data_IF_342424369047
#
_entry.id   IF_342424369047
#
_cell.length_a   1.000
_cell.length_b   1.000
_cell.length_c   1.000
_cell.angle_alpha   90.00
_cell.angle_beta   90.00
_cell.angle_gamma   90.00
#
_symmetry.space_group_name_H-M   'P 1'
#
loop_
_entity.id
_entity.type
_entity.pdbx_description
1 polymer ?
#
# COMPACT_ATOMS: atom_id res chain seq x y z
N UNK A 1 -1.35 38.50 17.34
CA UNK A 1 -2.76 37.24 17.44
C UNK A 1 -1.88 36.69 18.68
N UNK A 2 -2.76 35.93 19.52
CA UNK A 2 -2.88 35.19 20.32
C UNK A 2 -3.06 33.58 19.12
N UNK A 3 -1.43 32.85 20.28
CA UNK A 3 -1.12 31.49 19.89
C UNK A 3 -2.30 30.65 19.87
N UNK A 4 -2.39 29.89 18.57
CA UNK A 4 -3.76 29.12 18.72
C UNK A 4 -2.91 27.64 19.63
N UNK A 5 -3.78 27.28 20.40
CA UNK A 5 -3.22 25.92 21.01
C UNK A 5 -3.14 24.41 20.37
N UNK A 6 -2.19 23.87 20.63
CA UNK A 6 -1.81 22.73 20.17
C UNK A 6 -3.10 21.80 20.31
N UNK A 7 -2.95 21.18 19.35
CA UNK A 7 -4.14 19.62 19.54
C UNK A 7 -3.90 18.87 20.24
N UNK A 8 -4.44 18.30 21.23
CA UNK A 8 -4.21 17.36 21.90
C UNK A 8 -5.66 16.45 22.51
N UNK A 9 -5.00 15.32 22.74
CA UNK A 9 -5.89 14.20 23.27
C UNK A 9 -6.40 13.72 21.40
N UNK A 10 -5.84 13.11 20.49
CA UNK A 10 -5.94 12.88 19.26
C UNK A 10 -6.46 11.44 19.50
N UNK A 11 -7.61 11.16 18.79
CA UNK A 11 -8.18 10.22 18.88
C UNK A 11 -8.18 9.79 17.57
N UNK A 12 -8.67 7.98 17.54
CA UNK A 12 -8.63 7.74 16.04
C UNK A 12 -9.74 6.26 16.51
N UNK A 13 -11.21 6.44 15.30
CA UNK A 13 -12.06 5.33 15.52
C UNK A 13 -12.56 5.14 14.32
N UNK A 14 -13.53 4.06 13.91
CA UNK A 14 -13.90 3.21 12.85
C UNK A 14 -13.28 3.75 11.81
N UNK A 15 -11.98 2.25 12.06
CA UNK A 15 -10.93 2.34 10.85
C UNK A 15 -11.12 1.25 10.36
N UNK A 16 -11.29 1.67 8.47
CA UNK A 16 -11.61 0.77 7.53
C UNK A 16 -9.99 0.23 7.57
N UNK A 17 -10.27 -0.81 5.82
CA UNK A 17 -8.98 -0.85 5.33
C UNK A 17 -8.41 0.85 4.41
N UNK A 18 -8.79 1.73 4.28
CA UNK A 18 -9.09 3.02 3.51
C UNK A 18 -9.64 4.27 3.85
N UNK A 19 -10.26 4.26 5.12
CA UNK A 19 -10.84 5.24 5.73
C UNK A 19 -10.52 4.87 7.41
N UNK A 20 -10.39 6.39 8.10
CA UNK A 20 -10.86 6.23 9.59
C UNK A 20 -11.29 7.58 10.07
N UNK A 21 -11.81 7.64 11.13
CA UNK A 21 -12.11 8.95 12.09
C UNK A 21 -11.50 9.30 13.08
N UNK A 22 -11.09 10.57 13.07
CA UNK A 22 -9.86 11.54 14.00
C UNK A 22 -11.00 12.57 14.13
N UNK A 23 -10.64 12.67 15.53
CA UNK A 23 -10.89 13.93 16.67
C UNK A 23 -9.77 13.83 17.48
N UNK A 24 -9.73 15.84 18.29
CA UNK A 24 -8.73 15.77 19.00
C UNK A 24 -9.99 17.23 19.91
N UNK A 25 -9.00 17.46 21.03
CA UNK A 25 -9.80 18.44 21.99
C UNK A 25 -9.07 19.49 21.83
N UNK A 26 -9.22 20.93 21.66
CA UNK A 26 -9.07 22.11 21.50
C UNK A 26 -9.59 23.50 22.55
N UNK A 27 -9.17 24.33 22.82
CA UNK A 27 -9.52 25.46 23.23
C UNK A 27 -10.73 25.93 22.82
N UNK A 28 -12.15 25.97 23.52
CA UNK A 28 -13.40 26.45 22.69
C UNK A 28 -13.23 27.40 22.17
N UNK A 29 -12.23 28.63 22.39
CA UNK A 29 -11.87 29.98 22.12
C UNK A 29 -11.38 29.89 20.52
N UNK A 30 -10.35 28.74 20.64
CA UNK A 30 -9.60 28.66 19.33
C UNK A 30 -10.52 27.80 18.43
N UNK A 31 -11.79 26.70 18.58
CA UNK A 31 -12.66 25.78 17.63
C UNK A 31 -13.41 26.95 16.82
N UNK A 32 -13.69 28.13 17.47
CA UNK A 32 -14.76 28.87 16.29
C UNK A 32 -13.68 29.97 15.48
N UNK A 33 -12.59 30.01 15.66
CA UNK A 33 -12.00 30.40 14.74
C UNK A 33 -10.98 29.98 13.66
N UNK A 34 -10.44 28.41 14.09
CA UNK A 34 -10.16 27.30 13.31
C UNK A 34 -10.86 27.47 11.90
N UNK A 35 -10.30 27.88 10.74
CA UNK A 35 -10.82 27.40 9.12
C UNK A 35 -10.25 26.35 8.72
N UNK A 36 -9.11 25.73 8.94
CA UNK A 36 -8.18 24.50 8.11
C UNK A 36 -7.55 23.82 9.35
N UNK A 37 -7.83 22.40 9.09
CA UNK A 37 -6.57 21.65 9.58
C UNK A 37 -5.45 21.01 8.91
N UNK A 38 -4.77 21.17 9.17
CA UNK A 38 -3.61 20.46 8.53
C UNK A 38 -3.29 18.78 9.09
N UNK A 39 -2.81 18.19 8.39
CA UNK A 39 -2.91 16.68 9.00
C UNK A 39 -1.86 15.68 7.91
N UNK A 40 -0.92 15.34 8.93
CA UNK A 40 0.33 14.35 8.51
C UNK A 40 0.26 13.04 8.70
N UNK A 41 0.04 12.70 7.33
CA UNK A 41 -0.45 11.27 7.39
C UNK A 41 0.61 10.46 6.83
N UNK A 42 1.57 9.71 7.77
CA UNK A 42 2.80 8.76 7.12
C UNK A 42 2.91 7.18 7.20
N UNK A 43 3.32 6.78 6.48
CA UNK A 43 3.24 4.97 6.66
C UNK A 43 4.33 5.32 7.87
N UNK A 44 4.17 3.89 8.98
CA UNK A 44 5.60 3.83 9.51
C UNK A 44 6.31 2.62 9.52
N UNK A 45 7.79 3.51 8.94
CA UNK A 45 8.67 2.35 8.08
C UNK A 45 9.17 1.38 9.08
N UNK A 46 9.00 0.04 9.09
CA UNK A 46 9.49 -1.30 9.61
C UNK A 46 10.76 -1.00 8.27
N UNK A 47 11.87 -1.23 9.22
CA UNK A 47 12.68 -0.96 8.71
C UNK A 47 13.58 -2.09 7.95
N UNK A 48 12.95 -2.67 6.71
CA UNK A 48 13.59 -3.07 5.53
C UNK A 48 13.53 -2.16 4.08
N UNK A 49 14.53 -1.98 3.50
CA UNK A 49 15.84 -1.59 2.49
C UNK A 49 15.27 -1.72 1.55
N UNK A 50 15.02 -3.20 1.27
CA UNK A 50 14.60 -3.37 -0.24
C UNK A 50 13.27 -3.32 -0.87
N UNK A 51 12.50 -2.06 -0.27
CA UNK A 51 11.39 -2.19 -0.76
C UNK A 51 11.12 -1.48 -2.44
N UNK A 52 10.40 -1.59 -3.17
CA UNK A 52 10.17 -0.81 -4.77
C UNK A 52 9.06 -0.12 -3.98
N UNK A 53 9.84 1.29 -4.04
CA UNK A 53 9.10 2.44 -3.43
C UNK A 53 8.04 3.13 -4.67
N UNK A 54 6.93 2.49 -4.80
CA UNK A 54 5.61 2.95 -4.70
C UNK A 54 6.15 4.30 -3.73
N UNK A 55 6.57 5.94 -4.36
CA UNK A 55 6.63 6.84 -4.07
C UNK A 55 5.69 7.26 -2.14
N UNK A 56 6.60 6.89 -1.29
CA UNK A 56 5.95 6.80 -0.18
C UNK A 56 6.55 8.54 0.08
N UNK A 57 5.29 9.28 -0.07
CA UNK A 57 5.74 10.90 0.31
C UNK A 57 4.47 10.91 1.35
N UNK A 58 5.06 11.72 2.52
CA UNK A 58 4.13 11.67 3.63
C UNK A 58 3.05 12.44 3.02
N UNK A 59 1.38 12.36 2.96
CA UNK A 59 0.82 13.14 2.52
C UNK A 59 0.46 14.20 3.86
N UNK A 60 0.38 15.35 3.60
CA UNK A 60 -0.04 16.27 4.12
C UNK A 60 -1.46 16.55 3.48
N UNK A 61 -2.46 16.52 4.17
CA UNK A 61 -3.73 16.59 3.76
C UNK A 61 -4.10 17.92 4.68
N UNK A 62 -4.62 18.96 3.30
CA UNK A 62 -5.45 20.28 3.97
C UNK A 62 -6.68 20.19 3.63
N UNK A 63 -6.94 20.14 5.16
CA UNK A 63 -8.83 20.09 5.18
C UNK A 63 -9.60 21.80 5.83
N UNK A 64 -10.30 22.19 5.25
CA UNK A 64 -11.59 23.23 5.87
C UNK A 64 -12.11 22.39 7.14
N UNK A 65 -12.11 23.35 8.02
CA UNK A 65 -12.82 22.73 9.27
C UNK A 65 -14.02 22.74 9.44
N UNK A 66 -14.11 21.37 9.73
CA UNK A 66 -15.35 20.62 9.81
C UNK A 66 -15.52 19.97 11.10
N UNK A 67 -16.73 19.97 11.71
CA UNK A 67 -17.24 19.41 13.18
C UNK A 67 -16.78 17.63 13.39
N UNK A 68 -15.65 17.35 14.46
CA UNK A 68 -15.21 16.60 14.89
C UNK A 68 -16.15 15.47 15.72
N UNK A 69 -15.88 14.30 15.44
CA UNK A 69 -14.98 13.56 14.37
C UNK A 69 -15.00 13.84 12.88
N UNK A 70 -14.06 13.99 12.19
CA UNK A 70 -13.93 14.55 10.85
C UNK A 70 -13.62 12.81 10.23
N UNK A 71 -14.19 11.98 9.31
CA UNK A 71 -13.95 11.29 8.51
C UNK A 71 -12.47 11.58 7.03
N UNK A 72 -11.70 10.93 7.49
CA UNK A 72 -10.64 10.68 6.59
C UNK A 72 -10.55 9.38 5.42
N UNK A 73 -10.65 9.58 4.34
CA UNK A 73 -11.14 8.98 3.18
C UNK A 73 -10.49 8.49 2.19
N UNK A 74 -9.88 7.90 1.49
CA UNK A 74 -8.46 8.07 0.44
C UNK A 74 -7.91 6.54 0.21
N UNK A 75 -8.30 6.13 -0.90
CA UNK A 75 -7.66 5.07 -1.52
C UNK A 75 -6.31 5.49 -1.91
N UNK A 76 -6.05 6.04 -2.11
CA UNK A 76 -4.71 6.53 -2.59
C UNK A 76 -3.95 7.15 -1.53
N UNK A 77 -4.25 7.07 -0.37
CA UNK A 77 -2.93 7.25 0.89
C UNK A 77 -2.94 6.65 1.79
N UNK A 78 -4.51 5.41 1.95
CA UNK A 78 -4.95 4.35 3.00
C UNK A 78 -4.00 2.79 2.10
N UNK A 79 -3.82 2.27 2.77
CA UNK A 79 -3.59 1.07 2.53
C UNK A 79 -3.95 -0.10 3.88
N UNK A 80 -4.95 -1.52 3.02
CA UNK A 80 -5.15 -2.40 3.89
C UNK A 80 -4.25 -2.58 5.25
N UNK A 81 -4.00 -3.33 5.97
CA UNK A 81 -3.16 -3.87 7.09
C UNK A 81 -1.86 -3.34 7.38
N UNK A 82 -1.78 -1.45 7.28
CA UNK A 82 -0.69 -0.44 6.98
C UNK A 82 -0.89 0.27 8.23
N UNK A 83 0.34 -0.16 8.85
CA UNK A 83 0.76 0.81 10.04
C UNK A 83 0.89 2.24 9.36
N UNK A 84 0.09 3.18 10.04
CA UNK A 84 0.43 4.98 10.06
C UNK A 84 0.51 5.98 11.30
N UNK A 85 1.14 6.18 11.14
CA UNK A 85 1.54 7.32 12.15
C UNK A 85 0.42 9.21 11.63
N UNK A 86 0.08 9.61 12.16
CA UNK A 86 -0.96 10.83 12.64
C UNK A 86 -0.32 12.06 13.11
N UNK A 87 -0.26 12.64 12.56
CA UNK A 87 -0.39 14.06 13.48
C UNK A 87 -1.18 14.99 12.89
N UNK A 88 -1.52 16.21 13.82
CA UNK A 88 -2.84 17.07 13.12
C UNK A 88 -1.59 18.66 13.39
N UNK A 89 -2.43 19.66 13.11
CA UNK A 89 -2.11 20.93 13.01
C UNK A 89 -3.43 21.68 12.84
N UNK A 90 -3.41 23.24 13.81
CA UNK A 90 -4.67 23.58 13.51
C UNK A 90 -4.53 25.28 12.78
N UNK A 91 -5.28 25.40 11.87
CA UNK A 91 -4.75 26.89 11.43
C UNK A 91 -5.98 27.70 11.05
N UNK A 92 -5.88 29.04 10.83
CA UNK A 92 -6.42 30.16 10.75
C UNK A 92 -6.20 30.92 9.45
N UNK A 93 -6.67 30.60 8.65
CA UNK A 93 -6.42 31.41 6.98
C UNK A 93 -6.24 32.68 7.21
N UNK A 94 -5.38 33.72 6.72
CA UNK A 94 -5.54 35.13 6.65
C UNK A 94 -6.19 35.74 5.94
N UNK A 95 -6.79 36.70 5.67
CA UNK A 95 -7.63 37.54 4.80
C UNK A 95 -6.74 38.18 3.71
N UNK A 96 -5.66 38.51 3.70
CA UNK A 96 -4.49 39.15 3.08
C UNK A 96 -4.33 38.47 2.23
N UNK A 97 -4.18 37.70 1.90
CA UNK A 97 -3.52 36.77 1.12
C UNK A 97 -2.87 35.10 1.31
N UNK A 98 -3.46 33.92 1.40
CA UNK A 98 -3.00 33.09 1.02
C UNK A 98 -2.56 32.03 2.30
N UNK A 99 -2.17 32.33 3.07
CA UNK A 99 -1.46 32.09 4.16
C UNK A 99 -2.11 31.79 5.32
N UNK A 100 -1.45 30.65 6.18
CA UNK A 100 -2.19 30.55 7.54
C UNK A 100 -1.13 30.67 8.61
N UNK A 101 -1.79 31.25 9.81
CA UNK A 101 -1.55 31.22 10.92
C UNK A 101 -1.67 29.78 11.44
N UNK A 102 -0.56 29.09 12.11
CA UNK A 102 -0.85 27.67 11.99
C UNK A 102 -0.86 27.27 14.20
N UNK A 103 -0.89 26.13 14.44
CA UNK A 103 -0.25 26.24 16.05
C UNK A 103 0.63 25.28 15.88
N UNK A 104 1.18 24.67 17.09
CA UNK A 104 2.16 23.65 16.96
C UNK A 104 1.62 22.24 16.60
N UNK A 105 2.16 21.10 16.03
CA UNK A 105 1.98 19.84 15.69
C UNK A 105 1.69 18.88 16.88
N UNK A 106 0.09 18.10 17.21
CA UNK A 106 0.46 17.27 18.06
C UNK A 106 1.18 16.24 18.39
N UNK A 107 0.94 15.55 19.58
CA UNK A 107 1.42 14.38 19.35
C UNK A 107 0.66 13.40 18.50
N UNK A 108 2.12 12.74 18.25
CA UNK A 108 2.05 11.64 16.75
C UNK A 108 1.20 10.20 17.73
N UNK A 109 -0.03 10.02 17.23
CA UNK A 109 -0.60 9.21 17.19
C UNK A 109 -0.29 7.59 15.92
N UNK A 110 -0.64 6.57 16.48
CA UNK A 110 -0.07 5.09 15.52
C UNK A 110 -1.57 4.66 15.13
N UNK A 111 -1.70 3.91 13.99
CA UNK A 111 -2.98 3.21 14.17
C UNK A 111 -2.69 2.46 13.10
N UNK A 112 -3.77 1.00 12.71
CA UNK A 112 -3.45 0.20 11.47
C UNK A 112 -5.03 0.20 10.97
N UNK A 113 -4.74 0.25 9.57
CA UNK A 113 -5.80 0.21 8.68
C UNK A 113 -6.49 -1.55 8.72
N UNK A 114 -7.84 -1.48 8.93
CA UNK A 114 -8.43 -2.93 8.38
C UNK A 114 -8.21 -3.59 7.54
N UNK A 115 -8.53 -4.85 7.33
CA UNK A 115 -9.11 -5.54 6.45
C UNK A 115 -9.93 -5.11 5.54
N UNK A 116 -9.70 -5.55 4.05
CA UNK A 116 -10.70 -5.66 3.17
C UNK A 116 -12.04 -5.95 3.31
N UNK A 117 -13.12 -5.24 3.73
CA UNK A 117 -14.55 -5.57 3.86
C UNK A 117 -14.94 -5.90 2.21
N UNK A 118 -15.98 -6.93 2.15
CA UNK A 118 -16.15 -7.81 1.16
C UNK A 118 -17.24 -6.85 0.08
N UNK A 119 -17.93 -5.46 0.56
CA UNK A 119 -17.92 -4.48 -0.40
C UNK A 119 -16.61 -4.12 -1.23
N UNK A 120 -15.75 -3.81 -0.55
CA UNK A 120 -14.27 -3.60 -1.40
C UNK A 120 -14.08 -4.47 -2.12
N UNK A 121 -14.01 -5.62 -1.72
CA UNK A 121 -13.66 -7.12 -2.87
C UNK A 121 -13.99 -6.78 -3.88
N UNK A 122 -15.71 -6.92 -3.63
CA UNK A 122 -16.67 -6.84 -4.95
C UNK A 122 -16.52 -5.57 -5.80
N UNK A 123 -15.88 -4.48 -5.33
CA UNK A 123 -15.77 -3.24 -6.06
C UNK A 123 -14.52 -3.80 -7.01
N UNK A 124 -13.49 -3.86 -6.41
CA UNK A 124 -12.58 -4.64 -6.85
C UNK A 124 -12.38 -5.51 -8.42
N UNK A 125 -13.22 -6.47 -8.00
CA UNK A 125 -13.88 -7.62 -9.03
C UNK A 125 -14.53 -6.80 -9.86
N UNK A 126 -15.22 -5.79 -9.92
CA UNK A 126 -15.95 -5.32 -10.85
C UNK A 126 -15.39 -4.42 -11.77
N UNK A 127 -14.05 -3.87 -10.97
CA UNK A 127 -12.99 -2.74 -11.81
C UNK A 127 -12.33 -4.33 -12.83
N UNK A 128 -11.86 -5.43 -11.96
CA UNK A 128 -10.97 -6.22 -12.80
C UNK A 128 -11.86 -6.84 -13.90
N UNK A 129 -13.07 -6.84 -13.64
CA UNK A 129 -13.91 -7.37 -14.72
C UNK A 129 -14.10 -6.43 -16.17
N UNK A 130 -14.28 -5.20 -15.83
CA UNK A 130 -14.32 -4.14 -16.60
C UNK A 130 -13.27 -3.80 -17.48
N UNK A 131 -12.13 -4.48 -17.30
CA UNK A 131 -10.71 -4.62 -18.13
C UNK A 131 -10.75 -6.00 -18.64
N UNK A 132 -11.63 -6.65 -18.10
CA UNK A 132 -11.57 -7.94 -18.88
C UNK A 132 -11.66 -8.11 -20.09
N UNK A 133 -10.88 -8.85 -21.39
CA UNK A 133 -10.60 -8.50 -22.82
C UNK A 133 -9.79 -7.63 -23.13
N UNK A 134 -9.03 -6.59 -22.53
CA UNK A 134 -7.71 -6.07 -22.82
C UNK A 134 -6.56 -6.32 -22.22
N UNK A 135 -6.40 -7.85 -21.93
CA UNK A 135 -5.17 -8.28 -21.27
C UNK A 135 -4.58 -8.85 -22.48
N UNK A 136 -3.21 -8.73 -22.03
CA UNK A 136 -1.72 -9.63 -23.05
C UNK A 136 -2.04 -11.06 -22.66
N UNK A 137 -1.82 -11.62 -23.15
CA UNK A 137 -1.38 -13.08 -23.62
C UNK A 137 -0.48 -13.73 -22.83
N UNK A 138 0.05 -14.17 -21.63
CA UNK A 138 1.23 -14.64 -21.22
C UNK A 138 1.26 -15.91 -21.85
N UNK A 139 2.49 -16.45 -21.89
CA UNK A 139 2.41 -18.19 -22.91
C UNK A 139 4.03 -18.71 -21.69
N UNK A 140 4.20 -18.14 -20.41
CA UNK A 140 5.37 -18.42 -19.66
C UNK A 140 5.13 -17.94 -17.86
N UNK A 141 5.15 -19.07 -17.33
CA UNK A 141 5.92 -18.21 -15.95
C UNK A 141 7.47 -18.35 -15.51
N UNK A 142 7.93 -17.68 -15.32
CA UNK A 142 9.12 -17.22 -15.20
C UNK A 142 9.75 -17.22 -13.45
N UNK A 143 11.02 -16.99 -13.27
CA UNK A 143 11.70 -17.01 -11.64
C UNK A 143 13.18 -16.39 -12.00
N UNK A 144 12.98 -15.07 -12.02
CA UNK A 144 14.11 -14.06 -12.04
C UNK A 144 15.00 -14.52 -10.43
N UNK A 145 16.35 -14.67 -10.13
CA UNK A 145 17.03 -15.06 -9.12
C UNK A 145 18.78 -15.04 -9.48
N UNK A 146 19.36 -14.59 -8.35
CA UNK A 146 20.85 -15.05 -8.16
C UNK A 146 21.19 -16.14 -8.76
N UNK A 147 22.83 -16.26 -9.49
CA UNK A 147 23.12 -17.55 -9.80
C UNK A 147 23.32 -18.46 -8.46
N UNK A 148 23.67 -18.03 -7.33
CA UNK A 148 23.80 -18.86 -6.40
C UNK A 148 22.34 -19.78 -6.00
N UNK A 149 21.20 -18.89 -5.91
CA UNK A 149 20.11 -19.91 -5.44
C UNK A 149 19.85 -21.35 -6.66
N UNK A 150 20.15 -21.07 -7.19
CA UNK A 150 20.04 -21.66 -8.74
C UNK A 150 21.29 -23.05 -8.72
N UNK A 151 22.45 -22.20 -8.61
CA UNK A 151 23.13 -23.33 -7.51
C UNK A 151 22.99 -24.32 -7.02
N UNK A 152 22.62 -23.63 -5.51
CA UNK A 152 22.11 -24.49 -4.12
C UNK A 152 20.85 -25.36 -4.63
N UNK A 153 19.60 -24.65 -5.06
CA UNK A 153 18.45 -26.05 -6.07
C UNK A 153 19.23 -26.93 -6.30
N UNK A 154 20.01 -26.57 -7.70
CA UNK A 154 20.84 -28.32 -8.36
C UNK A 154 22.15 -28.93 -7.28
N UNK A 155 22.52 -28.28 -6.74
CA UNK A 155 23.65 -29.03 -5.64
C UNK A 155 22.92 -29.36 -4.64
N UNK A 156 22.25 -28.68 -3.74
CA UNK A 156 22.18 -29.07 -2.17
C UNK A 156 20.54 -29.38 -2.47
N UNK A 157 19.69 -29.25 -3.18
CA UNK A 157 18.28 -29.46 -3.10
C UNK A 157 17.96 -30.56 -4.00
N UNK A 158 18.66 -30.71 -4.81
CA UNK A 158 18.66 -32.18 -5.56
C UNK A 158 17.49 -31.73 -6.81
N UNK A 159 18.00 -30.38 -7.09
CA UNK A 159 16.90 -29.53 -8.20
C UNK A 159 15.47 -29.61 -7.46
N UNK A 160 15.31 -29.89 -6.72
CA UNK A 160 13.81 -29.28 -5.92
C UNK A 160 14.44 -27.97 -5.63
N UNK A 161 13.21 -27.13 -6.06
CA UNK A 161 12.36 -25.64 -5.63
C UNK A 161 11.64 -25.67 -4.13
N UNK A 162 12.26 -25.44 -2.98
CA UNK A 162 11.93 -25.79 -1.69
C UNK A 162 10.26 -24.30 -2.04
N UNK A 163 9.39 -24.86 -1.16
CA UNK A 163 8.36 -23.64 -0.83
C UNK A 163 8.46 -22.89 -0.20
N UNK A 164 8.54 -21.66 0.10
CA UNK A 164 8.81 -20.52 0.94
C UNK A 164 7.21 -19.79 1.08
N UNK A 165 7.59 -19.44 2.39
CA UNK A 165 5.95 -18.27 2.59
C UNK A 165 6.30 -17.17 2.14
N UNK A 166 5.28 -16.61 1.73
CA UNK A 166 4.46 -15.66 1.06
C UNK A 166 5.43 -14.71 1.68
N UNK A 167 6.27 -13.53 1.56
CA UNK A 167 6.77 -12.96 2.13
C UNK A 167 5.71 -11.18 2.46
N UNK A 168 6.41 -10.20 2.20
CA UNK A 168 5.42 -9.33 2.70
C UNK A 168 5.92 -8.48 1.45
N UNK A 169 5.95 -8.94 0.18
CA UNK A 169 6.41 -8.12 -1.08
C UNK A 169 4.71 -8.10 -1.93
N UNK A 170 4.79 -6.58 -2.60
CA UNK A 170 3.30 -6.43 -2.97
C UNK A 170 2.25 -5.56 -2.20
N UNK A 171 1.46 -6.19 -1.99
CA UNK A 171 0.02 -5.42 -1.54
C UNK A 171 0.22 -5.61 0.09
N UNK A 172 0.46 -4.95 1.09
CA UNK A 172 0.06 -4.93 2.44
C UNK A 172 -1.03 -5.99 2.58
N UNK A 173 -2.31 -6.10 2.42
CA UNK A 173 -3.24 -5.92 2.61
C UNK A 173 -3.94 -7.68 1.78
N UNK A 174 -2.62 -8.22 1.23
CA UNK A 174 -2.50 -9.28 0.58
C UNK A 174 -3.14 -10.33 1.86
N UNK A 175 -4.45 -11.38 1.45
CA UNK A 175 -3.99 -11.99 3.21
C UNK A 175 -3.38 -13.21 2.68
N UNK A 176 -3.00 -13.59 1.37
CA UNK A 176 -1.56 -14.49 1.39
C UNK A 176 -0.50 -14.17 2.08
N UNK A 177 -0.18 -13.53 2.03
CA UNK A 177 1.42 -12.82 3.07
C UNK A 177 1.13 -13.38 4.16
N UNK A 178 2.48 -14.18 4.90
CA UNK A 178 2.71 -14.71 5.86
C UNK A 178 1.56 -16.15 6.33
N UNK A 179 1.03 -16.72 4.79
CA UNK A 179 0.00 -17.53 5.29
C UNK A 179 0.31 -19.23 4.39
N UNK A 180 0.24 -17.97 3.19
CA UNK A 180 0.26 -19.36 1.39
C UNK A 180 2.02 -19.69 1.49
N UNK A 181 2.14 -20.88 1.25
CA UNK A 181 3.24 -21.48 1.08
C UNK A 181 3.49 -21.98 -0.24
N UNK A 182 4.55 -21.71 -1.08
CA UNK A 182 4.23 -21.67 -2.49
C UNK A 182 5.32 -21.68 -3.37
N UNK A 183 5.97 -22.43 -4.46
CA UNK A 183 6.89 -21.40 -5.01
C UNK A 183 6.16 -19.86 -6.24
N UNK A 184 6.70 -18.87 -6.23
CA UNK A 184 6.58 -17.85 -6.74
C UNK A 184 7.23 -17.64 -8.07
N UNK A 185 6.26 -17.21 -8.87
CA UNK A 185 6.40 -16.92 -10.65
C UNK A 185 6.10 -15.65 -10.67
N UNK A 186 6.65 -15.02 -11.77
CA UNK A 186 5.96 -13.94 -12.10
C UNK A 186 5.73 -14.62 -13.77
N UNK A 187 4.83 -13.87 -13.94
CA UNK A 187 3.77 -14.07 -15.53
C UNK A 187 3.56 -12.64 -16.04
N UNK A 188 4.30 -11.67 -15.77
CA UNK A 188 4.14 -10.18 -16.37
C UNK A 188 4.76 -10.21 -18.18
N UNK A 189 4.33 -10.19 -18.88
CA UNK A 189 4.42 -9.65 -20.52
C UNK A 189 4.38 -8.10 -21.21
N UNK A 190 5.59 -7.93 -21.55
CA UNK A 190 5.60 -6.25 -22.19
C UNK A 190 4.97 -6.04 -22.77
N UNK A 191 4.47 -4.97 -23.09
CA UNK A 191 3.38 -5.27 -24.74
C UNK A 191 3.57 -5.21 -25.93
N UNK A 192 4.94 -4.01 -25.99
CA UNK A 192 5.88 -4.55 -27.49
C UNK A 192 6.75 -5.57 -28.03
N UNK A 193 6.87 -6.29 -26.74
CA UNK A 193 7.63 -7.71 -27.19
C UNK A 193 6.73 -8.85 -27.41
N UNK A 194 5.79 -8.90 -26.00
CA UNK A 194 4.71 -10.24 -25.79
C UNK A 194 5.85 -10.85 -25.09
N UNK A 195 7.01 -10.61 -24.37
CA UNK A 195 7.75 -11.53 -23.96
C UNK A 195 7.94 -11.09 -22.30
N UNK A 196 8.36 -12.17 -21.75
CA UNK A 196 8.80 -11.31 -20.11
C UNK A 196 9.91 -10.39 -20.09
N UNK A 197 9.90 -9.16 -19.28
CA UNK A 197 10.57 -7.86 -19.11
C UNK A 197 11.94 -8.60 -19.22
N UNK A 198 12.77 -8.07 -19.95
CA UNK A 198 14.74 -8.43 -19.99
C UNK A 198 15.12 -7.75 -19.00
N UNK A 199 15.02 -7.38 -18.00
CA UNK A 199 14.99 -6.79 -16.70
C UNK A 199 14.74 -7.08 -15.57
N UNK A 200 15.51 -7.52 -14.38
CA UNK A 200 14.69 -8.17 -13.58
C UNK A 200 15.76 -7.47 -11.92
N UNK A 201 14.69 -6.77 -10.95
CA UNK A 201 15.57 -6.27 -9.72
C UNK A 201 15.41 -7.73 -8.97
N UNK A 202 15.16 -9.59 -9.06
CA UNK A 202 15.59 -10.12 -8.53
C UNK A 202 16.56 -11.08 -8.43
N UNK A 203 17.03 -10.67 -9.98
CA UNK A 203 18.38 -10.98 -9.93
C UNK A 203 18.40 -11.91 -11.75
N UNK A 204 19.89 -11.90 -12.42
CA UNK A 204 19.98 -11.66 -13.50
C UNK A 204 19.36 -13.73 -14.22
N UNK A 205 19.46 -14.30 -13.77
CA UNK A 205 19.08 -15.72 -13.92
C UNK A 205 17.45 -16.00 -14.13
N UNK A 206 17.16 -16.79 -14.70
CA UNK A 206 15.92 -16.87 -15.21
C UNK A 206 15.61 -18.52 -15.43
N UNK A 207 15.14 -18.81 -14.58
CA UNK A 207 13.64 -20.30 -14.49
C UNK A 207 12.46 -20.26 -15.24
N UNK A 208 12.25 -20.80 -16.81
CA UNK A 208 11.32 -20.24 -17.14
C UNK A 208 10.15 -21.81 -17.40
N UNK A 209 8.94 -21.58 -17.30
CA UNK A 209 7.90 -22.36 -17.17
C UNK A 209 6.83 -22.23 -18.25
N UNK A 210 6.58 -23.09 -19.63
CA UNK A 210 5.36 -22.71 -19.98
C UNK A 210 3.71 -22.73 -19.30
N UNK A 211 3.01 -21.50 -19.54
CA UNK A 211 2.23 -21.91 -18.69
C UNK A 211 1.28 -23.39 -18.75
N UNK A 212 1.44 -23.45 -19.78
CA UNK A 212 0.38 -25.34 -20.31
C UNK A 212 0.99 -26.04 -19.03
N UNK A 213 1.62 -25.56 -18.79
CA UNK A 213 2.12 -26.95 -17.70
C UNK A 213 1.93 -26.87 -16.24
N UNK A 214 1.54 -25.66 -15.76
CA UNK A 214 0.70 -25.10 -14.55
C UNK A 214 -0.96 -24.72 -14.57
N UNK A 215 -0.91 -24.40 -15.99
CA UNK A 215 -2.72 -24.13 -16.03
C UNK A 215 -3.24 -25.37 -16.82
N UNK A 216 -3.34 -26.23 -15.39
CA UNK A 216 -4.06 -27.07 -15.46
C UNK A 216 -4.95 -27.41 -14.19
N UNK A 217 -6.11 -28.43 -13.61
CA UNK A 217 -6.90 -28.99 -13.17
C UNK A 217 -5.44 -29.35 -11.63
N UNK A 218 -4.42 -30.33 -12.34
CA UNK A 218 -4.22 -30.49 -10.84
C UNK A 218 -3.07 -29.84 -10.22
N UNK A 219 -3.07 -28.20 -10.70
CA UNK A 219 -1.58 -27.16 -9.96
C UNK A 219 -2.73 -26.54 -9.09
N UNK A 220 -2.60 -25.91 -7.70
CA UNK A 220 -3.36 -25.31 -7.29
C UNK A 220 -2.50 -24.14 -7.54
N UNK A 221 -3.35 -22.60 -8.09
CA UNK A 221 -2.47 -21.43 -8.80
C UNK A 221 -2.81 -20.55 -7.30
N UNK A 222 -2.66 -19.48 -7.52
CA UNK A 222 -2.76 -18.73 -6.46
C UNK A 222 -2.22 -17.02 -6.98
N UNK A 223 -2.85 -16.13 -7.47
CA UNK A 223 -2.30 -14.69 -8.26
C UNK A 223 -2.00 -14.08 -6.42
N UNK A 224 -1.09 -13.48 -7.06
CA UNK A 224 0.21 -13.47 -5.99
C UNK A 224 0.20 -11.76 -6.17
N UNK A 225 0.26 -10.57 -5.67
CA UNK A 225 1.20 -9.44 -6.15
C UNK A 225 0.74 -8.54 -7.14
N UNK A 226 -0.19 -8.25 -7.86
CA UNK A 226 -1.00 -7.15 -8.64
C UNK A 226 0.09 -5.59 -8.88
N UNK A 227 1.18 -5.54 -9.14
CA UNK A 227 1.93 -4.24 -9.05
C UNK A 227 1.60 -4.18 -10.31
N UNK A 228 1.22 -3.08 -11.01
CA UNK A 228 1.84 -1.75 -12.20
C UNK A 228 3.29 -1.63 -12.43
N UNK A 229 4.15 -2.10 -13.08
CA UNK A 229 5.20 -1.92 -13.83
C UNK A 229 4.73 -0.52 -14.32
N UNK A 230 5.30 0.76 -13.60
CA UNK A 230 5.44 1.60 -14.51
C UNK A 230 6.15 1.50 -15.69
N UNK A 231 5.25 1.97 -17.06
CA UNK A 231 5.92 2.47 -18.20
C UNK A 231 5.84 3.97 -18.21
#
# INVERSE_FOLDING_TARGET
MDSLSTPHNIQISEVTCDSFRIAWEMVPEDAQRVTHYFIDLSRKEGGDPNRFKHRDVPTKLVAKAVPLPMAVRGHWFLSPRTEYCVAVQTAIRLPDGGDYHVSDWSQVVEFCTGDYAMEHLQQLLEKAQGVSGRMLRFSMFYRNQHPDYFHHVRTACGGLMHRALKDNSGSHGSPINGTLQGVFFSCHTEFDTGLPPNDSPYGPLRFQIPAGCLLNQTTSLYFADFYCIGG
#
